data_IF_199085544734
#
_entry.id   IF_199085544734
#
_cell.length_a   1.000
_cell.length_b   1.000
_cell.length_c   1.000
_cell.angle_alpha   90.00
_cell.angle_beta   90.00
_cell.angle_gamma   90.00
#
_symmetry.space_group_name_H-M   'P 1'
#
loop_
_entity.id
_entity.type
_entity.pdbx_description
1 polymer ?
#
# COMPACT_ATOMS: atom_id res chain seq x y z
N UNK A 1 -1.17 3.99 -27.36
CA UNK A 1 0.47 3.36 -28.10
C UNK A 1 0.58 2.89 -29.56
N UNK A 2 -0.18 2.45 -29.80
CA UNK A 2 0.02 2.29 -31.18
C UNK A 2 0.23 3.41 -32.36
N UNK A 3 -0.79 4.59 -31.98
CA UNK A 3 -0.68 5.93 -32.45
C UNK A 3 0.76 6.59 -32.19
N UNK A 4 1.30 6.43 -30.59
CA UNK A 4 2.33 6.86 -30.75
C UNK A 4 3.52 6.48 -30.83
N UNK A 5 3.56 4.92 -31.07
CA UNK A 5 4.51 4.24 -31.80
C UNK A 5 4.72 4.44 -33.25
N UNK A 6 3.76 4.99 -34.04
CA UNK A 6 3.59 5.54 -35.24
C UNK A 6 4.23 6.88 -35.62
N UNK A 7 4.38 7.85 -34.74
CA UNK A 7 5.44 8.85 -34.71
C UNK A 7 6.75 8.81 -34.37
N UNK A 8 7.02 7.62 -33.16
CA UNK A 8 8.20 7.55 -32.35
C UNK A 8 8.43 6.21 -32.01
N UNK A 9 8.86 4.63 -33.09
CA UNK A 9 8.96 3.64 -32.84
C UNK A 9 9.75 3.41 -31.42
N UNK A 10 10.01 4.70 -31.14
CA UNK A 10 11.27 4.05 -30.10
C UNK A 10 10.78 4.46 -28.78
N UNK A 11 9.69 4.90 -28.97
CA UNK A 11 8.79 5.49 -27.63
C UNK A 11 8.75 4.41 -26.35
N UNK A 12 9.45 5.26 -25.18
CA UNK A 12 9.48 4.07 -24.08
C UNK A 12 8.29 4.09 -23.10
N UNK A 13 7.44 3.16 -22.97
CA UNK A 13 6.06 4.00 -21.89
C UNK A 13 6.15 2.58 -20.82
N UNK A 14 5.36 2.70 -19.76
CA UNK A 14 5.05 2.28 -18.13
C UNK A 14 3.64 2.36 -18.43
N UNK A 15 2.57 1.34 -18.11
CA UNK A 15 1.48 0.67 -17.89
C UNK A 15 1.34 0.26 -16.32
N UNK A 16 1.11 0.48 -15.29
CA UNK A 16 0.32 0.17 -14.02
C UNK A 16 -0.93 -0.53 -13.83
N UNK A 17 -1.21 -1.38 -13.47
CA UNK A 17 -2.71 -1.89 -12.99
C UNK A 17 -2.41 -2.68 -11.30
N UNK A 18 -4.01 -3.07 -11.46
CA UNK A 18 -4.20 -3.39 -10.11
C UNK A 18 -4.09 -5.09 -10.74
N UNK A 19 -3.56 -6.27 -9.96
CA UNK A 19 -4.13 -7.57 -10.37
C UNK A 19 -5.90 -8.02 -10.62
N UNK A 20 -5.84 -8.59 -12.00
CA UNK A 20 -6.81 -8.83 -12.62
C UNK A 20 -7.29 -10.46 -12.86
N UNK A 21 -8.30 -10.61 -13.77
CA UNK A 21 -8.64 -12.44 -14.08
C UNK A 21 -7.38 -12.20 -15.42
N UNK A 22 -7.10 -13.69 -15.30
CA UNK A 22 -6.18 -13.74 -16.22
C UNK A 22 -6.52 -13.49 -17.60
N UNK A 23 -7.79 -13.27 -18.32
CA UNK A 23 -8.34 -13.32 -19.51
C UNK A 23 -8.13 -11.31 -19.59
N UNK A 24 -8.36 -10.92 -18.41
CA UNK A 24 -8.00 -9.00 -18.95
C UNK A 24 -6.78 -8.80 -18.94
N UNK A 25 -5.76 -9.63 -18.03
CA UNK A 25 -4.68 -9.45 -18.35
C UNK A 25 -4.07 -9.38 -19.86
N UNK A 26 -4.40 -10.54 -20.35
CA UNK A 26 -3.95 -11.59 -21.62
C UNK A 26 -4.58 -9.78 -22.64
N UNK A 27 -5.95 -9.82 -22.48
CA UNK A 27 -6.48 -7.89 -23.55
C UNK A 27 -4.91 -7.62 -23.45
N UNK A 28 -4.63 -6.95 -22.20
CA UNK A 28 -4.11 -5.62 -21.82
C UNK A 28 -2.70 -6.15 -22.22
N UNK A 29 -1.97 -7.60 -22.34
CA UNK A 29 -0.95 -7.68 -22.56
C UNK A 29 -0.61 -7.56 -24.46
N UNK A 30 -1.44 -8.36 -24.69
CA UNK A 30 -1.66 -8.29 -26.05
C UNK A 30 -1.17 -6.78 -26.72
N UNK A 31 -2.52 -5.76 -26.41
CA UNK A 31 -2.21 -4.60 -26.94
C UNK A 31 -1.18 -3.85 -26.67
N UNK A 32 -0.21 -4.31 -25.54
CA UNK A 32 1.31 -3.36 -25.07
C UNK A 32 2.42 -4.16 -25.84
N UNK A 33 2.29 -5.47 -26.17
CA UNK A 33 2.77 -5.99 -27.01
C UNK A 33 3.88 -7.20 -25.80
N UNK A 34 4.26 -6.39 -24.42
CA UNK A 34 5.13 -7.04 -23.40
C UNK A 34 4.48 -7.84 -22.61
N UNK A 35 4.70 -8.68 -21.63
CA UNK A 35 4.80 -9.47 -20.53
C UNK A 35 4.70 -8.82 -19.18
N UNK A 36 4.16 -8.53 -18.59
CA UNK A 36 3.49 -8.01 -17.25
C UNK A 36 5.00 -8.19 -16.39
N UNK A 37 4.76 -7.56 -14.94
CA UNK A 37 5.72 -8.14 -14.59
C UNK A 37 4.81 -7.61 -12.81
N UNK A 38 4.54 -8.58 -12.20
CA UNK A 38 3.94 -8.70 -10.60
C UNK A 38 5.35 -7.91 -9.95
N UNK A 39 5.27 -6.96 -9.39
CA UNK A 39 5.55 -6.32 -8.14
C UNK A 39 4.60 -6.04 -7.22
N UNK A 40 5.36 -6.37 -5.45
CA UNK A 40 4.40 -6.12 -4.27
C UNK A 40 5.51 -5.51 -3.50
N UNK A 41 4.62 -4.06 -3.23
CA UNK A 41 5.58 -3.18 -1.63
C UNK A 41 5.39 -4.03 -0.85
N UNK A 42 5.21 -4.63 -0.21
CA UNK A 42 5.65 -5.24 0.96
C UNK A 42 7.06 -6.00 0.57
N UNK A 43 7.64 -6.06 -0.12
CA UNK A 43 9.33 -6.41 -0.77
C UNK A 43 10.17 -5.24 -0.74
N UNK A 44 9.76 -4.92 0.91
CA UNK A 44 11.01 -3.52 1.46
C UNK A 44 10.61 -2.10 0.87
N UNK A 45 9.16 -1.98 0.67
CA UNK A 45 8.48 -0.73 0.75
C UNK A 45 7.35 -0.64 1.66
N UNK A 46 7.41 -1.28 3.05
CA UNK A 46 6.23 -1.53 3.62
C UNK A 46 4.77 -1.44 3.58
N UNK A 47 4.43 -1.35 2.19
CA UNK A 47 3.03 -1.46 2.26
C UNK A 47 2.75 -2.54 0.59
N UNK A 48 1.69 -4.00 1.41
CA UNK A 48 1.38 -4.93 0.41
C UNK A 48 0.86 -4.05 -0.55
N UNK A 49 0.63 -3.79 -1.25
CA UNK A 49 0.49 -3.27 -3.02
C UNK A 49 0.80 -4.24 -3.95
N UNK A 50 0.34 -5.35 -4.51
CA UNK A 50 0.57 -6.12 -5.70
C UNK A 50 -0.04 -5.51 -6.55
N UNK A 51 1.13 -5.02 -7.91
CA UNK A 51 0.24 -4.18 -8.85
C UNK A 51 1.31 -5.37 -10.21
N UNK A 52 0.67 -4.91 -11.08
CA UNK A 52 0.69 -5.20 -12.82
C UNK A 52 1.89 -4.32 -13.27
N UNK A 53 2.58 -4.49 -14.07
CA UNK A 53 3.37 -3.45 -14.71
C UNK A 53 3.58 -3.94 -16.53
N UNK A 54 3.62 -2.96 -17.63
CA UNK A 54 3.57 -3.31 -18.46
C UNK A 54 5.02 -2.51 -18.82
N UNK A 55 6.08 -2.84 -19.14
CA UNK A 55 7.45 -1.65 -19.64
C UNK A 55 7.90 -2.05 -20.89
N UNK A 56 8.76 -1.11 -21.94
CA UNK A 56 9.45 -2.12 -22.73
C UNK A 56 10.96 -1.69 -22.55
N UNK A 57 11.32 -1.38 -21.67
CA UNK A 57 12.95 -0.47 -21.73
C UNK A 57 13.02 -1.97 -20.16
N UNK A 58 14.70 -1.84 -19.57
CA UNK A 58 15.30 -2.47 -19.56
C UNK A 58 14.91 -3.30 -18.05
N UNK A 59 14.65 -4.19 -17.97
CA UNK A 59 14.05 -5.34 -16.39
C UNK A 59 15.08 -5.26 -15.67
N UNK A 60 14.85 -4.78 -14.23
CA UNK A 60 15.75 -5.59 -13.37
C UNK A 60 15.65 -6.92 -12.62
N UNK A 61 16.36 -7.61 -11.63
CA UNK A 61 16.11 -8.66 -11.17
C UNK A 61 15.74 -8.42 -9.57
N UNK A 62 15.21 -7.05 -9.39
CA UNK A 62 14.82 -6.71 -8.26
C UNK A 62 13.71 -5.09 -8.06
N UNK A 63 12.87 -4.88 -7.59
CA UNK A 63 12.54 -3.94 -7.56
C UNK A 63 12.17 -3.36 -5.85
N UNK A 64 12.74 -4.26 -5.11
CA UNK A 64 12.79 -4.16 -3.43
C UNK A 64 13.13 -3.11 -2.64
N UNK A 65 12.63 -2.44 -1.89
CA UNK A 65 13.08 -1.21 -1.31
C UNK A 65 14.28 -1.88 0.08
N UNK A 66 14.43 -1.17 1.11
CA UNK A 66 15.42 -1.36 2.34
C UNK A 66 14.77 -1.61 3.10
N UNK A 67 13.48 -1.10 3.61
CA UNK A 67 13.08 -0.80 4.97
C UNK A 67 12.31 -2.13 5.68
N UNK A 68 12.72 -2.53 6.78
CA UNK A 68 12.45 -3.22 7.64
C UNK A 68 11.19 -3.85 8.07
N UNK A 69 10.77 -2.78 8.68
CA UNK A 69 9.21 -2.58 9.60
C UNK A 69 8.54 -1.36 9.15
N UNK A 70 7.34 -1.25 9.75
CA UNK A 70 6.75 -0.02 9.72
C UNK A 70 7.32 1.04 10.83
N UNK A 71 8.17 0.61 12.03
CA UNK A 71 8.06 1.17 12.76
C UNK A 71 8.92 2.66 12.70
N UNK A 72 9.92 2.64 11.24
CA UNK A 72 10.91 3.71 10.74
C UNK A 72 10.02 4.77 10.19
N UNK A 73 8.59 4.89 10.02
CA UNK A 73 7.99 5.25 9.44
C UNK A 73 6.92 6.08 10.02
N UNK A 74 6.77 5.66 11.44
CA UNK A 74 5.23 5.51 12.26
C UNK A 74 5.85 7.34 12.74
N UNK A 75 4.80 8.28 13.35
CA UNK A 75 4.86 9.32 13.97
C UNK A 75 4.95 9.30 15.57
N UNK A 76 5.44 9.96 16.03
CA UNK A 76 4.91 10.56 17.57
C UNK A 76 3.08 10.32 17.69
N UNK A 77 3.06 9.32 19.03
CA UNK A 77 1.76 9.50 19.26
C UNK A 77 0.84 10.44 19.40
N UNK A 78 1.55 11.49 20.37
CA UNK A 78 0.82 12.50 20.79
C UNK A 78 -0.07 13.58 19.43
N UNK A 79 -1.10 13.83 20.53
CA UNK A 79 -2.19 14.33 19.77
C UNK A 79 -2.94 13.85 18.48
N UNK A 80 -3.11 12.61 18.70
CA UNK A 80 -4.14 11.24 17.49
C UNK A 80 -4.47 11.02 18.14
N UNK A 81 -5.91 10.86 17.50
CA UNK A 81 -6.91 9.99 17.80
C UNK A 81 -6.96 8.43 17.88
N UNK A 82 -7.27 8.70 19.35
CA UNK A 82 -6.98 7.02 19.93
C UNK A 82 -8.30 6.17 19.81
N UNK A 83 -8.27 5.14 19.81
CA UNK A 83 -9.18 3.97 19.90
C UNK A 83 -8.94 2.85 20.63
N UNK A 84 -10.14 2.93 21.20
CA UNK A 84 -10.16 1.82 22.41
C UNK A 84 -10.57 0.60 21.91
N UNK A 85 -10.28 -0.67 22.34
CA UNK A 85 -10.45 -2.02 21.39
C UNK A 85 -11.80 -2.45 22.75
N UNK A 86 -12.69 -2.76 22.40
CA UNK A 86 -13.94 -2.90 23.65
C UNK A 86 -13.66 -4.65 24.03
N UNK A 87 -13.16 -5.32 23.19
CA UNK A 87 -13.42 -6.76 22.82
C UNK A 87 -12.52 -8.10 23.26
N UNK A 88 -12.27 -8.40 24.17
CA UNK A 88 -11.34 -9.36 24.95
C UNK A 88 -10.75 -10.65 24.00
N UNK A 89 -11.77 -11.02 22.93
CA UNK A 89 -11.55 -12.10 21.93
C UNK A 89 -10.93 -11.32 20.83
N UNK A 90 -10.58 -9.81 20.99
CA UNK A 90 -10.04 -9.14 19.93
C UNK A 90 -9.00 -8.68 20.37
N UNK A 91 -8.80 -8.23 21.62
CA UNK A 91 -7.38 -8.26 22.00
C UNK A 91 -6.12 -9.47 22.18
N UNK A 92 -6.84 -10.16 22.19
CA UNK A 92 -6.34 -11.20 22.60
C UNK A 92 -5.51 -12.06 20.69
N UNK A 93 -6.77 -11.58 19.97
CA UNK A 93 -5.97 -12.30 17.97
C UNK A 93 -5.14 -11.21 17.89
N UNK A 94 -5.25 -9.69 18.45
CA UNK A 94 -4.01 -8.82 17.80
C UNK A 94 -2.69 -8.97 18.60
N UNK A 95 -2.41 -9.86 20.06
CA UNK A 95 -1.39 -9.98 20.58
C UNK A 95 -0.71 -11.03 20.20
N UNK A 96 -1.91 -12.15 19.99
CA UNK A 96 -1.59 -13.44 19.58
C UNK A 96 -0.73 -13.81 18.00
N UNK A 97 -0.82 -12.42 16.70
CA UNK A 97 -0.60 -12.98 16.10
C UNK A 97 0.18 -12.13 15.50
N UNK A 98 1.65 -12.42 14.54
CA UNK A 98 2.78 -11.51 14.66
C UNK A 98 2.50 -10.26 13.45
N UNK A 99 1.23 -10.36 12.93
CA UNK A 99 1.07 -9.01 11.98
C UNK A 99 -0.04 -8.27 12.34
N UNK A 100 -0.97 -8.94 13.90
CA UNK A 100 -1.92 -7.98 14.04
C UNK A 100 -3.00 -8.67 13.47
N UNK A 101 -4.05 -8.31 13.68
CA UNK A 101 -5.47 -9.42 13.70
C UNK A 101 -6.39 -8.74 12.72
N UNK A 102 -6.99 -9.19 11.69
CA UNK A 102 -7.84 -9.40 10.58
C UNK A 102 -9.21 -10.13 10.69
N UNK A 103 -10.43 -8.98 11.13
CA UNK A 103 -11.41 -10.06 11.18
C UNK A 103 -12.02 -10.47 9.92
N UNK A 104 -12.46 -11.71 10.40
CA UNK A 104 -13.53 -12.70 9.10
C UNK A 104 -14.37 -11.85 8.39
N UNK A 105 -14.25 -11.78 7.31
CA UNK A 105 -15.77 -11.24 6.60
C UNK A 105 -16.81 -11.48 7.15
N UNK A 106 -17.34 -12.34 7.62
CA UNK A 106 -18.61 -13.29 8.35
C UNK A 106 -18.87 -12.46 9.95
N UNK A 107 -17.57 -11.87 10.63
CA UNK A 107 -17.96 -11.70 12.10
C UNK A 107 -17.61 -10.17 11.77
N UNK A 108 -17.49 -9.45 10.89
CA UNK A 108 -17.87 -8.30 10.23
C UNK A 108 -19.06 -7.71 10.36
N UNK A 109 -20.00 -8.31 9.79
CA UNK A 109 -21.43 -8.17 9.48
C UNK A 109 -22.23 -8.82 11.24
N UNK A 110 -22.11 -9.35 12.04
CA UNK A 110 -22.44 -9.39 13.00
C UNK A 110 -22.19 -9.12 14.37
N UNK A 111 -21.09 -7.87 14.26
CA UNK A 111 -20.39 -7.37 15.38
C UNK A 111 -20.33 -5.48 15.19
N UNK A 112 -21.18 -5.24 14.10
CA UNK A 112 -20.77 -3.87 13.55
C UNK A 112 -19.61 -3.45 13.25
N UNK A 113 -18.43 -4.37 13.47
CA UNK A 113 -17.29 -3.94 12.88
C UNK A 113 -16.60 -4.15 11.22
N UNK A 114 -17.48 -3.85 10.73
CA UNK A 114 -17.99 -4.21 8.73
C UNK A 114 -16.16 -3.21 8.33
N UNK A 115 -15.82 -1.86 9.32
CA UNK A 115 -14.68 -1.15 8.24
C UNK A 115 -13.55 -1.25 9.44
N UNK A 116 -13.54 -2.15 10.51
CA UNK A 116 -11.99 -2.90 11.12
C UNK A 116 -10.84 -3.90 9.91
N UNK A 117 -10.38 -2.74 9.14
CA UNK A 117 -8.96 -3.43 8.20
C UNK A 117 -8.19 -3.97 9.28
N UNK A 118 -7.24 -4.61 9.36
CA UNK A 118 -6.02 -5.06 10.13
C UNK A 118 -5.54 -3.96 10.99
N UNK A 119 -5.40 -4.51 12.07
CA UNK A 119 -4.89 -3.89 13.57
C UNK A 119 -3.44 -4.07 13.33
N UNK A 120 -2.26 -3.24 12.97
CA UNK A 120 -0.74 -3.41 12.90
C UNK A 120 0.02 -3.35 13.64
N UNK A 121 0.72 -4.26 14.41
CA UNK A 121 2.10 -4.19 15.78
C UNK A 121 2.69 -2.93 14.82
N UNK A 122 3.57 -2.21 15.79
CA UNK A 122 4.15 -1.31 15.27
C UNK A 122 5.50 -1.68 14.86
N UNK A 123 5.90 -3.13 14.94
CA UNK A 123 6.58 -3.55 14.46
C UNK A 123 7.00 -4.73 13.19
N UNK A 124 5.46 -4.15 12.98
CA UNK A 124 5.34 -5.04 11.62
C UNK A 124 5.90 -4.66 10.12
N UNK A 125 6.00 -6.05 9.74
CA UNK A 125 7.31 -5.87 8.46
C UNK A 125 6.62 -5.21 7.88
N UNK A 126 4.78 -5.25 7.33
CA UNK A 126 4.54 -4.41 6.27
C UNK A 126 2.94 -4.09 6.25
N UNK A 127 1.95 -2.66 6.12
CA UNK A 127 0.82 -2.70 6.06
C UNK A 127 0.27 -3.11 4.68
N UNK A 128 -1.56 -3.40 5.13
CA UNK A 128 -2.39 -3.59 4.33
C UNK A 128 -2.35 -2.26 3.09
N UNK A 129 -2.88 -2.15 1.89
CA UNK A 129 -2.83 -1.64 0.72
C UNK A 129 -3.46 -0.50 1.02
N UNK A 130 -2.87 0.82 1.13
CA UNK A 130 -3.65 2.05 1.12
C UNK A 130 -4.92 1.94 0.36
N UNK A 131 -6.29 1.93 0.36
CA UNK A 131 -7.35 2.69 -0.20
C UNK A 131 -7.83 4.31 -0.19
N UNK A 132 -8.68 4.05 -1.10
CA UNK A 132 -9.48 5.33 -1.21
C UNK A 132 -10.17 6.18 -0.45
N UNK A 133 -10.42 5.38 0.92
CA UNK A 133 -11.05 5.18 2.13
C UNK A 133 -10.39 4.47 3.62
N UNK A 134 -9.84 3.88 3.30
CA UNK A 134 -8.93 3.69 4.90
C UNK A 134 -7.63 3.34 4.79
N UNK A 135 -6.95 4.02 5.96
CA UNK A 135 -5.39 4.50 6.17
C UNK A 135 -5.03 2.95 7.02
N UNK A 136 -4.16 2.53 7.02
CA UNK A 136 -3.52 1.68 8.15
C UNK A 136 -3.96 1.68 9.34
N UNK A 137 -4.56 0.93 10.21
CA UNK A 137 -4.40 0.74 11.95
C UNK A 137 -3.31 0.51 12.30
N UNK A 138 -3.17 1.42 13.52
CA UNK A 138 -1.52 1.03 14.12
C UNK A 138 -1.97 0.65 15.68
N UNK A 139 -1.53 -0.36 16.05
CA UNK A 139 -1.93 -0.68 17.70
C UNK A 139 -0.60 0.33 18.70
N UNK A 140 -1.19 0.66 19.73
CA UNK A 140 -0.50 1.69 20.35
C UNK A 140 -0.43 1.20 21.41
N UNK A 141 -0.95 0.75 22.72
CA UNK A 141 -0.55 0.14 23.90
C UNK A 141 -0.80 -1.15 24.17
N UNK A 142 -0.08 -1.66 24.98
CA UNK A 142 0.31 -3.19 25.82
C UNK A 142 0.06 -3.04 27.31
N UNK A 143 -0.77 -1.82 27.54
CA UNK A 143 -1.10 -2.15 29.32
C UNK A 143 -2.77 -3.27 29.05
N UNK A 144 -3.60 -3.52 29.83
CA UNK A 144 -4.53 -3.91 30.15
C UNK A 144 -5.45 -3.69 29.18
N UNK A 145 -5.79 -2.25 28.49
CA UNK A 145 -6.59 -2.11 27.79
C UNK A 145 -5.94 -1.80 26.15
N UNK A 146 -6.48 -2.43 24.95
CA UNK A 146 -5.58 -2.11 23.97
C UNK A 146 -6.22 -1.13 23.28
N UNK A 147 -5.61 -0.46 22.79
CA UNK A 147 -5.69 1.32 21.92
C UNK A 147 -4.95 0.89 20.37
N UNK A 148 -5.80 1.60 19.56
CA UNK A 148 -5.32 2.21 18.33
C UNK A 148 -5.54 2.91 17.57
N UNK A 149 -5.10 3.44 16.58
CA UNK A 149 -5.13 4.55 15.90
C UNK A 149 -5.17 4.72 14.48
N UNK A 150 -5.06 5.38 13.61
CA UNK A 150 -5.32 5.21 12.52
C UNK A 150 -3.63 5.87 11.50
N UNK A 151 -3.28 5.40 10.87
CA UNK A 151 -2.12 6.01 10.28
C UNK A 151 -2.36 7.41 9.68
N UNK A 152 -1.46 8.44 10.26
CA UNK A 152 -1.57 10.01 9.84
C UNK A 152 -1.56 10.18 8.12
N UNK A 153 -1.69 11.42 7.50
CA UNK A 153 -1.63 10.85 5.80
C UNK A 153 -0.03 11.23 5.77
N UNK A 154 0.96 11.96 6.77
CA UNK A 154 2.24 11.88 6.65
C UNK A 154 2.74 10.59 6.72
N UNK A 155 1.84 9.12 7.20
CA UNK A 155 2.62 8.20 7.17
C UNK A 155 2.56 7.46 6.11
N UNK A 156 1.29 7.81 5.91
CA UNK A 156 0.50 7.47 4.43
C UNK A 156 1.37 7.61 3.16
N UNK A 157 1.89 8.90 2.97
CA UNK A 157 2.65 9.23 2.65
C UNK A 157 4.21 8.82 2.37
N UNK A 158 4.51 8.71 3.04
CA UNK A 158 6.03 7.82 3.41
C UNK A 158 5.93 6.41 2.93
N UNK A 159 4.34 5.46 3.44
CA UNK A 159 3.62 4.06 2.80
C UNK A 159 3.83 4.37 1.65
N UNK A 160 3.64 5.25 0.55
CA UNK A 160 3.75 5.45 -0.70
C UNK A 160 5.29 6.17 -1.21
N UNK A 161 5.98 6.22 -0.48
CA UNK A 161 7.19 7.10 -1.17
C UNK A 161 7.00 8.37 -1.50
N UNK A 162 6.01 8.90 -0.96
CA UNK A 162 5.83 10.60 -1.44
C UNK A 162 6.97 11.43 -0.30
N UNK A 163 7.10 12.32 -0.36
CA UNK A 163 7.69 13.78 0.38
C UNK A 163 6.80 13.81 1.66
N UNK A 164 6.63 13.89 2.91
CA UNK A 164 5.84 14.77 3.73
C UNK A 164 5.42 15.71 3.20
N UNK A 165 3.58 15.79 3.39
CA UNK A 165 3.55 17.31 3.13
C UNK A 165 2.76 17.45 1.72
N UNK A 166 3.16 16.25 0.98
CA UNK A 166 2.70 16.41 -0.53
C UNK A 166 1.01 16.57 -1.46
N UNK A 167 0.32 15.85 0.04
CA UNK A 167 -0.97 16.30 0.08
C UNK A 167 -2.11 17.50 0.93
N UNK A 168 -0.91 18.04 1.10
CA UNK A 168 -1.45 19.09 2.44
C UNK A 168 -2.30 20.29 1.69
N UNK A 169 -2.23 19.98 0.91
CA UNK A 169 -2.89 21.01 -0.19
C UNK A 169 -4.80 20.82 -0.09
N UNK A 170 -5.19 19.63 0.55
CA UNK A 170 -5.94 18.81 0.33
C UNK A 170 -6.43 18.57 1.37
N UNK A 171 -8.41 18.49 1.63
CA UNK A 171 -8.43 17.67 3.01
C UNK A 171 -7.63 16.13 3.19
N UNK A 172 -8.10 15.84 4.23
CA UNK A 172 -8.07 14.67 4.99
C UNK A 172 -8.66 13.09 3.67
N UNK A 173 -9.14 13.16 3.16
CA UNK A 173 -10.19 12.06 2.52
C UNK A 173 -9.70 12.26 0.72
N UNK A 174 -9.50 13.82 0.37
CA UNK A 174 -9.03 13.82 -0.31
C UNK A 174 -7.34 13.34 -0.72
N UNK A 175 -6.78 13.44 0.28
CA UNK A 175 -5.42 13.24 0.31
C UNK A 175 -5.11 11.83 0.19
N UNK A 176 -5.86 11.20 1.26
CA UNK A 176 -5.96 9.67 1.24
C UNK A 176 -6.58 8.74 -0.40
N UNK A 177 -7.81 9.40 -0.53
CA UNK A 177 -8.06 9.12 -1.90
C UNK A 177 -6.99 8.98 -3.03
N UNK A 178 -6.24 10.21 -3.16
CA UNK A 178 -5.42 10.77 -4.25
C UNK A 178 -4.16 9.55 -4.04
N UNK A 179 -3.26 8.89 -2.46
CA UNK A 179 -2.89 8.27 -2.55
C UNK A 179 -2.95 6.86 -2.49
N UNK A 180 -4.00 6.42 -1.85
CA UNK A 180 -4.89 5.21 -2.30
C UNK A 180 -4.84 4.38 -3.80
N UNK A 181 -5.18 6.06 -4.91
CA UNK A 181 -5.45 5.90 -6.14
C UNK A 181 -3.57 5.99 -7.03
N UNK A 182 -3.01 6.78 -6.01
CA UNK A 182 -1.77 7.19 -6.91
C UNK A 182 -0.50 5.67 -6.69
N UNK A 183 0.61 5.73 -7.62
CA UNK A 183 1.66 4.76 -7.74
C UNK A 183 2.22 4.93 -6.37
N UNK A 184 3.19 3.95 -6.52
CA UNK A 184 4.15 3.68 -5.10
C UNK A 184 5.23 4.36 -5.89
N UNK A 185 6.10 5.48 -5.19
CA UNK A 185 6.76 5.93 -6.32
C UNK A 185 8.20 5.05 -6.02
N UNK A 186 8.80 4.57 -4.92
CA UNK A 186 9.77 3.96 -4.63
C UNK A 186 9.71 2.80 -5.70
N UNK A 187 9.12 2.43 -5.78
CA UNK A 187 8.64 1.20 -7.32
C UNK A 187 8.90 2.16 -8.59
N UNK A 188 8.13 2.74 -8.58
CA UNK A 188 8.15 3.35 -9.95
C UNK A 188 9.63 3.85 -10.25
N UNK A 189 10.24 4.15 -9.15
CA UNK A 189 11.59 4.87 -9.86
C UNK A 189 12.78 3.81 -9.69
N UNK A 190 12.52 2.68 -8.85
CA UNK A 190 13.07 1.93 -9.50
C UNK A 190 12.69 1.00 -10.79
N UNK A 191 11.37 0.96 -11.54
CA UNK A 191 11.56 0.74 -12.64
C UNK A 191 12.12 1.72 -13.61
N UNK A 192 11.90 2.93 -12.94
CA UNK A 192 12.82 3.98 -14.36
C UNK A 192 14.59 4.26 -14.21
N UNK A 193 14.98 3.32 -13.20
CA UNK A 193 16.33 3.32 -13.02
C UNK A 193 16.93 2.42 -14.20
N UNK A 194 15.80 1.51 -14.53
CA UNK A 194 16.34 0.92 -16.40
C UNK A 194 16.25 1.78 -18.19
N UNK A 195 15.69 3.03 -17.59
CA UNK A 195 15.97 3.68 -18.67
C UNK A 195 17.01 4.23 -18.84
N UNK A 196 17.59 3.96 -17.62
CA UNK A 196 19.53 4.99 -17.68
C UNK A 196 20.38 3.95 -18.51
N UNK A 197 20.54 2.99 -19.15
CA UNK A 197 21.18 2.15 -20.46
C UNK A 197 20.52 2.35 -21.49
#
# INVERSE_FOLDING_TARGET
LNHAKKHNPKIKFLLENVRMRKEYEDVITEYMGVTPILIDGKDGFLQARPRLYWFNFDKKTSYGGSFKNISCILDDENGLDVFKLSSNKRVKAVTENERGFRPHRGDARKTGIGELGRILKQDAAYTDTITTTHAPKILISNSDDIYYRRATIAECEKLSGLPIGYTNCVAYRQALKAIGNGWHVGIVAKIFEGLKT
#
